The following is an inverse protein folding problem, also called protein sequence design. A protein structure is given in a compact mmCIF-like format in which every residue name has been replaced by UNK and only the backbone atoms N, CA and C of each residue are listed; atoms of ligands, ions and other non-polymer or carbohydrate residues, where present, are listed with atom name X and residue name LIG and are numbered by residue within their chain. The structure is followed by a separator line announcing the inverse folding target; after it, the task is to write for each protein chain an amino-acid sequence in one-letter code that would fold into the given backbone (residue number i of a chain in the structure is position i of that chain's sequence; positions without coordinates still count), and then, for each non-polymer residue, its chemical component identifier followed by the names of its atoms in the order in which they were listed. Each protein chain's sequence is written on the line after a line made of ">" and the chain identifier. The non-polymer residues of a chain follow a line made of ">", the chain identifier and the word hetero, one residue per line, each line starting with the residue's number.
data_IF_254411463863
#
_entry.id   IF_254411463863
#
_cell.length_a   1.000
_cell.length_b   1.000
_cell.length_c   1.000
_cell.angle_alpha   90.00
_cell.angle_beta   90.00
_cell.angle_gamma   90.00
#
_symmetry.space_group_name_H-M   'P 1'
#
loop_
_entity.id
_entity.type
_entity.pdbx_description
1 polymer ?
#
# COMPACT_ATOMS: atom_id res chain seq x y z
N UNK A 1 -24.21 -18.51 25.62
CA UNK A 1 -24.13 -19.39 24.73
C UNK A 1 -23.35 -19.50 23.23
N UNK A 2 -23.39 -18.17 22.99
CA UNK A 2 -22.73 -18.22 21.42
C UNK A 2 -20.99 -18.22 21.49
N UNK A 3 -20.68 -18.41 22.38
CA UNK A 3 -18.57 -18.60 22.51
C UNK A 3 -18.57 -19.66 22.36
N UNK A 4 -19.38 -20.77 22.52
CA UNK A 4 -19.36 -22.45 22.91
C UNK A 4 -19.35 -22.92 21.13
N UNK A 5 -20.42 -22.15 20.84
CA UNK A 5 -20.51 -22.84 19.13
C UNK A 5 -19.64 -22.26 18.42
N UNK A 6 -19.06 -20.93 18.18
CA UNK A 6 -17.49 -20.37 17.70
C UNK A 6 -16.32 -21.58 18.18
N UNK A 7 -15.94 -21.93 19.32
CA UNK A 7 -15.09 -22.64 19.38
C UNK A 7 -15.36 -23.87 18.85
N UNK A 8 -16.36 -24.66 19.03
CA UNK A 8 -16.61 -25.99 18.78
C UNK A 8 -15.84 -25.68 16.97
N UNK A 9 -17.26 -24.79 15.77
CA UNK A 9 -16.65 -24.64 14.83
C UNK A 9 -15.50 -24.16 14.35
N UNK A 10 -14.40 -23.32 15.27
CA UNK A 10 -13.04 -23.12 14.63
C UNK A 10 -12.31 -24.58 14.80
N UNK A 11 -12.74 -25.66 16.04
CA UNK A 11 -12.27 -26.94 15.78
C UNK A 11 -12.50 -27.97 14.80
N UNK A 12 -13.71 -27.62 14.27
CA UNK A 12 -13.70 -28.35 12.89
C UNK A 12 -13.15 -28.20 12.06
N UNK A 13 -12.98 -26.83 11.79
CA UNK A 13 -11.86 -25.89 10.60
C UNK A 13 -10.77 -26.65 11.23
N UNK A 14 -9.87 -26.41 12.14
CA UNK A 14 -8.69 -26.70 12.49
C UNK A 14 -8.55 -28.82 12.15
N UNK A 15 -9.36 -29.37 12.64
CA UNK A 15 -8.96 -30.52 12.45
C UNK A 15 -9.21 -31.16 10.77
N UNK A 16 -9.84 -30.30 10.00
CA UNK A 16 -10.57 -30.36 8.69
C UNK A 16 -8.96 -29.92 8.08
N UNK A 17 -8.65 -28.96 8.25
CA UNK A 17 -7.27 -28.19 7.72
C UNK A 17 -6.13 -29.38 8.23
N UNK A 18 -5.90 -29.31 9.02
CA UNK A 18 -4.77 -30.33 9.50
C UNK A 18 -5.15 -31.98 9.04
N UNK A 19 -6.09 -32.51 8.44
CA UNK A 19 -6.66 -33.53 7.88
C UNK A 19 -6.29 -33.35 5.98
N UNK A 20 -6.43 -32.20 5.44
CA UNK A 20 -6.51 -31.78 4.45
C UNK A 20 -4.75 -31.47 4.47
N UNK A 21 -3.88 -31.21 4.74
CA UNK A 21 -2.46 -31.33 5.11
C UNK A 21 -1.91 -32.48 4.99
N UNK A 22 -2.78 -32.85 5.36
CA UNK A 22 -1.66 -34.96 5.20
C UNK A 22 -2.05 -35.56 3.77
N UNK A 23 -3.63 -34.92 3.10
CA UNK A 23 -3.65 -35.86 1.60
C UNK A 23 -2.86 -34.49 0.53
N UNK A 24 -3.85 -33.23 0.55
CA UNK A 24 -2.59 -32.61 -0.39
C UNK A 24 -2.09 -31.05 0.43
N UNK A 25 -0.87 -30.98 1.10
CA UNK A 25 -0.18 -29.83 1.41
C UNK A 25 -0.40 -28.63 0.76
N UNK A 26 -0.23 -28.32 -0.72
CA UNK A 26 -0.45 -27.16 -1.32
C UNK A 26 -1.51 -26.79 -1.44
N UNK A 27 -3.04 -27.73 -1.02
CA UNK A 27 -4.50 -26.82 -1.12
C UNK A 27 -4.61 -26.58 0.28
N UNK A 28 -3.69 -26.92 1.29
CA UNK A 28 -3.70 -26.46 2.87
C UNK A 28 -3.43 -25.47 2.74
N UNK A 29 -2.03 -25.12 2.43
CA UNK A 29 -1.01 -23.64 2.43
C UNK A 29 -1.75 -22.39 1.40
N UNK A 30 -2.61 -23.33 0.27
CA UNK A 30 -3.66 -22.02 -0.43
C UNK A 30 -4.35 -21.80 0.01
N UNK A 31 -5.41 -22.34 1.05
CA UNK A 31 -6.43 -21.84 2.16
C UNK A 31 -5.60 -21.29 3.32
N UNK A 32 -4.76 -20.62 4.00
CA UNK A 32 -4.35 -20.12 4.84
C UNK A 32 -3.39 -19.23 4.34
N UNK A 33 -2.91 -19.13 3.11
CA UNK A 33 -2.12 -18.34 2.31
C UNK A 33 -3.13 -17.12 1.44
N UNK A 34 -3.96 -17.35 1.60
CA UNK A 34 -5.73 -16.43 0.85
C UNK A 34 -6.31 -16.06 1.65
N UNK A 35 -5.38 -14.32 1.54
CA UNK A 35 -6.15 -13.52 1.69
C UNK A 35 -7.55 -13.02 1.66
N UNK A 36 -8.57 -13.09 2.34
CA UNK A 36 -10.15 -12.12 1.78
C UNK A 36 -9.70 -11.19 0.33
N UNK A 37 -9.64 -11.99 -0.84
CA UNK A 37 -9.60 -11.10 -1.74
C UNK A 37 -10.72 -9.72 -0.73
N UNK A 38 -10.59 -8.90 -0.71
CA UNK A 38 -12.07 -7.71 -0.54
C UNK A 38 -12.57 -7.87 -1.90
N UNK A 39 -13.51 -8.19 -1.70
CA UNK A 39 -15.01 -8.40 -3.34
C UNK A 39 -15.37 -7.05 -3.06
N UNK A 40 -14.72 -6.30 -3.55
CA UNK A 40 -15.09 -5.05 -4.17
C UNK A 40 -15.34 -5.17 -5.63
N UNK A 41 -16.40 -5.74 -6.00
CA UNK A 41 -16.78 -5.75 -7.50
C UNK A 41 -16.52 -4.16 -8.39
N UNK A 42 -15.13 -4.57 -9.06
CA UNK A 42 -14.91 -3.71 -10.22
C UNK A 42 -14.25 -4.59 -11.16
N UNK A 43 -14.61 -4.56 -12.55
CA UNK A 43 -14.36 -5.15 -13.43
C UNK A 43 -12.92 -4.76 -13.77
N UNK A 44 -12.52 -5.83 -14.58
CA UNK A 44 -11.27 -6.51 -15.19
C UNK A 44 -10.07 -6.00 -14.75
N UNK A 45 -9.37 -6.72 -14.24
CA UNK A 45 -7.45 -6.54 -14.61
C UNK A 45 -7.23 -7.73 -14.29
N UNK A 46 -6.73 -7.77 -15.59
CA UNK A 46 -5.81 -9.41 -15.99
C UNK A 46 -4.54 -8.03 -16.00
N UNK A 47 -4.19 -7.67 -14.47
CA UNK A 47 -2.78 -7.04 -14.30
C UNK A 47 -1.35 -7.97 -15.10
N UNK A 48 -1.27 -7.82 -15.93
CA UNK A 48 0.43 -9.00 -16.26
C UNK A 48 1.25 -8.53 -15.02
N UNK A 49 2.00 -9.30 -14.35
CA UNK A 49 2.58 -9.25 -13.25
C UNK A 49 3.86 -7.68 -13.63
N UNK A 50 3.60 -7.50 -15.06
CA UNK A 50 4.67 -6.76 -15.45
C UNK A 50 4.07 -4.81 -15.29
N UNK A 51 3.06 -4.64 -14.68
CA UNK A 51 2.38 -3.37 -14.82
C UNK A 51 2.64 -3.52 -13.18
N UNK A 52 2.07 -4.33 -12.07
CA UNK A 52 2.61 -4.07 -11.01
C UNK A 52 3.46 -3.91 -10.71
N UNK A 53 4.51 -4.34 -11.36
CA UNK A 53 6.30 -3.97 -10.92
C UNK A 53 6.23 -2.11 -11.51
N UNK A 54 5.23 -1.83 -12.13
CA UNK A 54 5.99 0.03 -12.60
C UNK A 54 4.75 0.89 -11.81
N UNK A 55 3.59 0.32 -11.25
CA UNK A 55 3.39 1.00 -10.40
C UNK A 55 3.97 0.83 -9.22
N UNK A 56 4.36 -0.05 -8.64
CA UNK A 56 5.07 0.01 -7.62
C UNK A 56 6.83 0.67 -7.49
N UNK A 57 7.02 0.71 -8.72
CA UNK A 57 8.18 1.39 -8.79
C UNK A 57 8.20 3.13 -8.81
N UNK A 58 6.87 3.08 -9.48
CA UNK A 58 5.87 4.89 -9.50
C UNK A 58 5.62 5.24 -8.05
N UNK A 59 5.35 4.33 -7.51
CA UNK A 59 5.07 4.55 -6.33
C UNK A 59 6.35 4.96 -4.69
N UNK A 60 7.41 4.23 -5.29
CA UNK A 60 8.42 4.71 -4.68
C UNK A 60 9.21 5.98 -4.76
N UNK A 61 8.92 5.94 -6.27
CA UNK A 61 9.76 7.51 -6.55
C UNK A 61 8.37 8.54 -6.36
N UNK A 62 7.58 8.27 -5.95
CA UNK A 62 6.59 9.60 -5.58
C UNK A 62 7.06 9.63 -3.88
N UNK A 63 6.94 8.22 -3.39
CA UNK A 63 7.30 8.90 -2.05
C UNK A 63 8.61 9.13 -1.47
N UNK A 64 10.19 8.71 -2.49
CA UNK A 64 10.92 9.35 -2.52
C UNK A 64 11.06 10.77 -2.85
N UNK A 65 10.49 11.47 -4.19
CA UNK A 65 10.21 12.76 -4.31
C UNK A 65 9.56 13.48 -3.09
N UNK A 66 8.95 13.03 -2.13
CA UNK A 66 7.48 13.79 -1.35
C UNK A 66 8.38 14.00 -0.10
N UNK A 67 9.72 12.89 -0.06
CA UNK A 67 10.18 13.11 1.18
C UNK A 67 11.54 14.32 0.91
N UNK A 68 11.52 14.20 -0.16
CA UNK A 68 13.09 15.49 -0.78
C UNK A 68 12.20 16.48 -0.70
N UNK A 69 10.88 16.37 -1.09
CA UNK A 69 10.76 18.25 -1.16
C UNK A 69 9.99 18.42 -0.09
N UNK A 70 9.69 17.66 1.00
CA UNK A 70 9.54 18.39 2.29
C UNK A 70 11.16 18.43 3.35
N UNK A 71 11.60 18.08 2.93
CA UNK A 71 13.25 17.78 4.03
C UNK A 71 13.88 19.00 2.94
N UNK A 72 13.51 19.68 1.38
CA UNK A 72 13.83 20.90 1.08
C UNK A 72 13.04 22.45 1.49
N UNK A 73 11.50 21.76 1.69
CA UNK A 73 10.91 22.66 2.33
C UNK A 73 11.13 23.31 4.10
N UNK A 74 11.36 22.02 4.79
CA UNK A 74 11.34 22.22 6.40
C UNK A 74 13.10 23.28 6.48
N UNK A 75 14.08 22.67 5.29
CA UNK A 75 15.45 23.43 5.55
C UNK A 75 15.08 24.96 5.05
N UNK A 76 14.24 25.34 4.42
CA UNK A 76 13.55 26.72 3.94
C UNK A 76 14.33 27.15 2.00
N UNK A 77 14.95 25.68 1.60
CA UNK A 77 15.62 26.26 0.79
C UNK A 77 14.56 26.38 -0.67
N UNK A 78 13.10 26.14 -0.26
CA UNK A 78 11.99 25.79 -1.43
C UNK A 78 12.31 27.64 -1.60
N UNK A 79 11.87 28.22 -1.17
CA UNK A 79 12.04 29.72 -0.34
C UNK A 79 12.75 30.62 -1.17
N UNK A 80 14.27 29.97 -1.40
CA UNK A 80 15.06 31.17 -1.75
C UNK A 80 15.06 32.08 -2.84
N UNK A 81 14.80 31.14 -3.73
CA UNK A 81 14.27 31.57 -5.03
C UNK A 81 12.91 32.36 -5.40
N UNK A 82 11.96 31.85 -4.67
CA UNK A 82 10.97 32.74 -4.91
C UNK A 82 11.17 34.07 -3.62
N UNK A 83 11.89 34.27 -2.66
CA UNK A 83 12.11 35.25 -1.86
C UNK A 83 12.92 36.01 -2.87
N UNK A 84 14.02 35.92 -3.25
CA UNK A 84 14.76 36.28 -4.70
C UNK A 84 14.02 37.29 -5.77
N UNK A 85 12.84 36.33 -6.25
CA UNK A 85 12.09 36.93 -7.29
C UNK A 85 11.26 38.15 -6.64
N UNK A 86 10.68 37.73 -5.13
CA UNK A 86 9.84 38.80 -4.56
C UNK A 86 10.84 40.14 -4.65
N UNK A 87 11.95 39.73 -4.06
CA UNK A 87 12.90 41.53 -3.75
C UNK A 87 12.95 41.73 -5.11
N UNK A 88 13.06 40.89 -6.17
CA UNK A 88 13.27 41.65 -7.52
C UNK A 88 12.15 42.40 -8.18
N UNK A 89 10.84 42.09 -7.53
CA UNK A 89 9.82 42.92 -7.75
C UNK A 89 9.59 43.54 -7.32
N UNK A 90 10.03 43.87 -6.02
CA UNK A 90 10.08 44.67 -4.25
C UNK A 90 10.76 46.45 -5.35
N UNK A 91 11.82 45.87 -5.58
CA UNK A 91 12.83 46.88 -6.31
C UNK A 91 12.44 47.32 -8.06
N UNK A 92 11.65 46.45 -8.30
CA UNK A 92 10.86 47.07 -9.81
C UNK A 92 9.61 48.12 -9.68
N UNK A 93 9.11 47.60 -8.40
CA UNK A 93 7.70 47.87 -8.16
C UNK A 93 8.37 49.54 -7.01
N UNK A 94 9.28 49.81 -6.51
CA UNK A 94 9.87 50.69 -5.45
C UNK A 94 8.98 51.12 -4.29
N UNK A 95 8.08 50.29 -3.74
CA UNK A 95 7.91 50.11 -2.21
C UNK A 95 8.98 50.09 -1.26
#
# INVERSE_FOLDING_TARGET
>A
MAHTENTMRVAEILSDLTSLRVCDPAAALALVSARPSSKSTDAQDTKKPEEEDADLKRAKDLVQLHYEVKEKQRRGELGSGLGEARRAVDRAVGV
#
